data_IF_659446990496
#
_entry.id   IF_659446990496
#
_cell.length_a   1.000
_cell.length_b   1.000
_cell.length_c   1.000
_cell.angle_alpha   90.00
_cell.angle_beta   90.00
_cell.angle_gamma   90.00
#
_symmetry.space_group_name_H-M   'P 1'
#
loop_
_entity.id
_entity.type
_entity.pdbx_description
1 polymer ?
#
# COMPACT_ATOMS: atom_id res chain seq x y z
N UNK A 1 -16.79 -4.18 -14.88
CA UNK A 1 -16.30 -3.16 -15.87
C UNK A 1 -15.83 -1.83 -15.20
N UNK A 2 -14.74 -1.14 -15.45
CA UNK A 2 -14.17 0.14 -14.77
C UNK A 2 -15.27 1.13 -14.43
N UNK A 3 -15.58 1.73 -13.70
CA UNK A 3 -16.30 2.55 -13.72
C UNK A 3 -15.48 4.09 -13.12
N UNK A 4 -16.35 5.08 -13.40
CA UNK A 4 -15.98 6.38 -12.97
C UNK A 4 -16.17 6.66 -11.71
N UNK A 5 -15.08 6.82 -10.30
CA UNK A 5 -15.48 7.03 -8.87
C UNK A 5 -15.17 8.11 -8.97
N UNK A 6 -16.55 8.71 -8.57
CA UNK A 6 -16.58 10.56 -7.76
C UNK A 6 -16.25 10.96 -7.37
N UNK A 7 -16.17 10.33 -6.14
CA UNK A 7 -15.65 10.50 -4.54
C UNK A 7 -13.85 10.31 -4.66
N UNK A 8 -13.57 11.38 -3.60
CA UNK A 8 -12.05 11.05 -3.63
C UNK A 8 -11.45 9.49 -2.84
N UNK A 9 -10.63 8.94 -3.05
CA UNK A 9 -10.24 7.26 -2.54
C UNK A 9 -9.94 8.01 -0.93
N UNK A 10 -9.82 7.29 -0.13
CA UNK A 10 -9.37 6.98 1.20
C UNK A 10 -8.61 7.42 1.46
N UNK A 11 -7.40 6.59 0.54
CA UNK A 11 -5.77 7.31 0.37
C UNK A 11 -5.18 8.68 -0.23
N UNK A 12 -6.57 9.12 -0.35
CA UNK A 12 -6.28 10.54 -0.72
C UNK A 12 -6.74 11.46 -0.16
N UNK A 13 -8.16 11.03 1.03
CA UNK A 13 -8.62 12.05 1.43
C UNK A 13 -8.21 12.14 2.86
N UNK A 14 -6.99 11.73 3.03
CA UNK A 14 -6.06 11.70 4.19
C UNK A 14 -5.05 13.26 3.43
N UNK A 15 -4.83 13.95 2.45
CA UNK A 15 -4.19 14.30 2.20
C UNK A 15 -4.56 15.84 2.11
N UNK A 16 -3.93 17.08 2.20
CA UNK A 16 -4.50 18.48 2.23
C UNK A 16 -3.69 18.79 1.06
N UNK A 17 -4.48 18.70 -0.28
CA UNK A 17 -3.58 18.90 -1.27
C UNK A 17 -3.65 20.00 -1.61
N UNK A 18 -4.02 21.15 -1.12
CA UNK A 18 -3.72 22.76 -1.19
C UNK A 18 -1.99 22.82 -0.31
N UNK A 19 -1.83 22.24 0.66
CA UNK A 19 -0.32 22.34 1.54
C UNK A 19 0.12 20.94 0.37
N UNK A 20 -0.11 20.12 -0.01
CA UNK A 20 0.40 18.93 -0.92
C UNK A 20 1.77 19.96 -2.09
N UNK A 21 0.57 20.68 -2.53
CA UNK A 21 0.99 21.23 -3.62
C UNK A 21 1.16 22.72 -3.76
N UNK A 22 1.60 22.95 -2.50
CA UNK A 22 1.78 24.68 -2.64
C UNK A 22 3.00 25.15 -3.45
N UNK A 23 3.95 24.36 -3.29
CA UNK A 23 4.75 24.79 -4.12
C UNK A 23 5.32 23.92 -5.68
N UNK A 24 4.34 22.87 -5.87
CA UNK A 24 4.76 21.77 -7.36
C UNK A 24 3.90 20.92 -7.41
N UNK A 25 3.50 20.54 -8.65
CA UNK A 25 2.43 19.10 -8.70
C UNK A 25 3.70 18.14 -9.38
N UNK A 26 4.86 18.02 -9.34
CA UNK A 26 5.68 17.35 -10.17
C UNK A 26 6.27 17.76 -11.47
N UNK A 27 5.71 19.02 -11.77
CA UNK A 27 6.37 19.98 -13.00
C UNK A 27 7.79 19.27 -13.23
N UNK A 28 8.44 18.80 -14.38
CA UNK A 28 9.57 18.57 -14.48
C UNK A 28 10.42 17.95 -14.60
N UNK A 29 9.77 16.72 -13.56
CA UNK A 29 10.39 15.31 -13.61
C UNK A 29 9.98 14.28 -13.99
N UNK A 30 10.92 13.64 -14.39
CA UNK A 30 10.34 12.46 -15.48
C UNK A 30 10.43 10.95 -14.12
N UNK A 31 9.46 9.97 -14.57
CA UNK A 31 9.26 9.35 -13.56
C UNK A 31 9.52 7.62 -14.58
N UNK A 32 10.45 7.35 -14.37
CA UNK A 32 10.11 5.73 -15.14
C UNK A 32 8.73 4.90 -14.10
N UNK A 33 7.72 4.22 -15.26
CA UNK A 33 6.93 3.25 -14.91
C UNK A 33 8.07 1.80 -15.27
N UNK A 34 8.50 0.86 -14.63
CA UNK A 34 8.67 -0.54 -14.99
C UNK A 34 7.79 -1.67 -14.99
N UNK A 35 6.96 -1.96 -15.66
CA UNK A 35 5.61 -2.68 -15.77
C UNK A 35 4.95 -3.34 -16.73
N UNK A 36 3.98 -3.74 -17.00
CA UNK A 36 3.46 -3.90 -18.03
C UNK A 36 2.82 -3.37 -19.22
N UNK A 37 3.65 -1.99 -18.89
CA UNK A 37 2.82 -0.75 -19.97
C UNK A 37 2.05 -0.10 -19.59
N UNK A 38 1.67 1.19 -20.05
CA UNK A 38 0.84 2.34 -19.41
C UNK A 38 0.00 2.71 -20.78
N UNK A 39 -1.63 2.26 -20.54
CA UNK A 39 -2.95 3.03 -21.70
C UNK A 39 -2.67 4.41 -21.72
N UNK A 40 -2.19 4.90 -22.88
CA UNK A 40 -2.22 6.40 -22.84
C UNK A 40 -3.98 6.14 -23.30
N UNK A 41 -4.89 5.76 -23.28
CA UNK A 41 -5.89 6.04 -24.00
C UNK A 41 -6.84 6.23 -23.12
N UNK A 42 -6.42 6.33 -21.76
CA UNK A 42 -7.01 6.66 -20.56
C UNK A 42 -6.83 7.96 -20.40
N UNK A 43 -8.13 8.85 -20.48
CA UNK A 43 -8.29 10.34 -20.39
C UNK A 43 -7.40 10.83 -19.23
N UNK A 44 -7.10 10.30 -18.34
CA UNK A 44 -6.34 10.83 -17.19
C UNK A 44 -4.81 11.00 -17.90
N UNK A 45 -3.94 10.04 -18.68
CA UNK A 45 -3.08 9.67 -18.85
C UNK A 45 -2.11 10.07 -20.31
N UNK A 46 -3.20 10.65 -20.91
CA UNK A 46 -3.14 10.85 -22.58
C UNK A 46 -2.02 11.78 -22.26
N UNK A 47 -1.68 12.60 -21.21
CA UNK A 47 -0.77 14.03 -21.81
C UNK A 47 0.19 13.86 -20.28
N UNK A 48 0.31 13.00 -19.46
CA UNK A 48 1.00 12.73 -18.47
C UNK A 48 2.24 11.19 -19.20
N UNK A 49 1.71 10.65 -20.13
CA UNK A 49 2.77 9.70 -20.51
C UNK A 49 3.66 10.18 -22.20
N UNK A 50 5.01 10.26 -21.67
CA UNK A 50 5.97 10.71 -22.63
C UNK A 50 6.35 9.25 -23.92
N UNK A 51 5.44 9.45 -24.44
CA UNK A 51 5.80 7.85 -25.92
C UNK A 51 7.14 7.74 -26.44
N UNK A 52 7.71 9.27 -26.39
CA UNK A 52 8.98 8.96 -27.36
C UNK A 52 9.91 8.68 -26.33
N UNK A 53 9.70 8.50 -25.61
CA UNK A 53 10.68 7.76 -24.26
C UNK A 53 10.35 6.28 -23.55
N UNK A 54 9.23 5.82 -24.63
CA UNK A 54 8.78 4.66 -23.85
C UNK A 54 9.72 3.72 -24.67
N UNK A 55 9.72 2.54 -24.08
CA UNK A 55 10.10 1.14 -24.97
C UNK A 55 9.33 -0.10 -24.27
N UNK A 56 8.74 -0.74 -25.14
CA UNK A 56 8.30 -2.84 -24.97
C UNK A 56 9.97 -3.10 -25.17
N UNK A 57 9.94 -3.79 -23.60
CA UNK A 57 11.56 -4.61 -23.78
C UNK A 57 11.21 -6.31 -23.73
N UNK A 58 9.79 -6.56 -24.13
CA UNK A 58 9.45 -8.50 -24.24
C UNK A 58 10.08 -8.48 -25.47
N UNK A 59 10.65 -10.00 -25.70
CA UNK A 59 10.65 -10.23 -26.71
C UNK A 59 9.53 -10.29 -27.67
N UNK A 60 10.13 -9.98 -29.09
CA UNK A 60 9.22 -10.15 -29.99
C UNK A 60 8.42 -11.79 -30.35
N UNK A 61 7.33 -12.08 -30.15
CA UNK A 61 7.05 -13.51 -30.39
C UNK A 61 6.22 -13.54 -31.80
N UNK A 62 6.48 -14.71 -32.36
CA UNK A 62 5.48 -15.17 -33.41
C UNK A 62 4.05 -15.21 -33.04
N UNK A 63 3.39 -14.88 -34.41
CA UNK A 63 1.77 -15.70 -33.99
C UNK A 63 1.28 -16.69 -33.51
N UNK A 64 2.60 -17.44 -33.36
CA UNK A 64 2.44 -18.80 -33.14
C UNK A 64 2.84 -19.11 -31.42
N UNK A 65 3.24 -18.07 -31.13
CA UNK A 65 3.64 -18.02 -29.67
C UNK A 65 4.92 -18.18 -29.76
N UNK A 66 5.93 -18.74 -30.57
CA UNK A 66 7.37 -19.25 -30.46
C UNK A 66 8.11 -17.70 -30.34
N UNK A 67 9.76 -17.73 -30.20
CA UNK A 67 9.97 -16.65 -30.07
C UNK A 67 10.16 -16.32 -31.51
N UNK A 68 10.46 -14.95 -32.12
CA UNK A 68 10.49 -14.40 -33.38
C UNK A 68 12.56 -14.58 -33.38
N UNK A 69 12.77 -15.13 -33.79
CA UNK A 69 14.06 -15.55 -34.44
C UNK A 69 14.58 -13.84 -35.17
N UNK A 70 14.94 -13.17 -34.36
CA UNK A 70 15.31 -11.73 -34.78
C UNK A 70 16.81 -11.43 -33.92
N UNK A 71 17.60 -10.98 -34.37
CA UNK A 71 19.01 -10.85 -33.93
C UNK A 71 18.93 -9.85 -32.96
N UNK A 72 18.98 -9.18 -31.60
CA UNK A 72 18.88 -8.60 -30.53
C UNK A 72 20.58 -8.01 -30.29
N UNK A 73 20.77 -7.35 -31.49
CA UNK A 73 22.17 -6.71 -31.97
C UNK A 73 21.55 -4.97 -31.33
N UNK A 74 22.19 -4.83 -30.00
CA UNK A 74 21.95 -3.65 -29.61
C UNK A 74 23.30 -2.71 -30.09
N UNK A 75 22.92 -1.55 -30.85
CA UNK A 75 23.99 -0.65 -31.41
C UNK A 75 22.45 0.30 -31.36
N UNK A 76 22.88 1.12 -30.73
CA UNK A 76 22.10 2.92 -31.17
C UNK A 76 22.44 3.32 -32.26
N UNK A 77 22.32 3.69 -33.41
CA UNK A 77 22.14 4.74 -33.87
C UNK A 77 20.90 4.56 -35.51
N UNK A 78 20.34 5.84 -35.42
CA UNK A 78 19.54 5.72 -36.73
C UNK A 78 17.98 5.71 -36.51
N UNK A 79 16.97 6.81 -36.70
CA UNK A 79 15.96 6.92 -37.11
C UNK A 79 15.39 5.86 -37.65
N UNK A 80 15.02 4.86 -37.57
CA UNK A 80 13.79 3.66 -37.99
C UNK A 80 12.78 2.93 -37.27
N UNK A 81 12.22 2.57 -37.54
CA UNK A 81 10.92 1.53 -37.17
C UNK A 81 12.06 0.24 -36.66
N UNK A 82 12.51 0.19 -35.44
CA UNK A 82 12.74 -0.97 -35.12
C UNK A 82 11.19 -1.25 -33.84
N UNK A 83 11.54 -3.32 -33.87
CA UNK A 83 9.99 -3.63 -33.96
C UNK A 83 9.77 -4.23 -32.17
N UNK A 84 10.41 -2.58 -30.71
CA UNK A 84 9.65 -2.40 -30.08
C UNK A 84 8.73 -1.43 -30.01
N UNK A 85 7.88 -1.61 -29.47
CA UNK A 85 6.37 -0.66 -29.02
C UNK A 85 7.50 0.27 -27.82
N UNK A 86 6.14 1.16 -27.99
CA UNK A 86 6.40 2.69 -27.11
C UNK A 86 6.32 2.50 -25.56
N UNK A 87 5.44 1.22 -25.28
CA UNK A 87 5.59 0.78 -23.46
C UNK A 87 4.16 1.13 -23.77
N UNK A 88 3.67 2.10 -24.55
CA UNK A 88 2.01 1.83 -24.58
C UNK A 88 0.71 0.99 -24.06
N UNK A 89 0.92 -0.23 -24.41
CA UNK A 89 0.31 -0.75 -24.80
C UNK A 89 0.74 -1.77 -23.59
N UNK A 90 -0.73 -1.70 -23.09
CA UNK A 90 -1.37 -2.25 -21.05
C UNK A 90 -2.45 -3.08 -21.22
N UNK A 91 -2.10 -4.53 -21.75
CA UNK A 91 -3.12 -5.56 -21.61
C UNK A 91 -3.39 -6.03 -20.70
N UNK A 92 -3.31 -5.74 -19.47
CA UNK A 92 -2.96 -6.10 -17.87
C UNK A 92 -3.78 -5.08 -17.01
N UNK A 93 -3.46 -4.07 -17.39
CA UNK A 93 -3.88 -2.85 -16.60
C UNK A 93 -2.88 -2.20 -15.32
N UNK A 94 -2.19 -3.05 -15.01
CA UNK A 94 -1.03 -3.18 -13.93
C UNK A 94 -0.17 -2.14 -14.05
N UNK A 95 0.69 -1.93 -15.34
CA UNK A 95 1.29 -0.52 -14.98
C UNK A 95 0.66 1.10 -15.31
N UNK A 96 -0.72 0.71 -15.83
CA UNK A 96 -1.87 1.78 -16.28
C UNK A 96 -2.08 2.46 -14.66
N UNK A 97 -2.62 1.42 -13.86
CA UNK A 97 -2.82 1.82 -12.19
C UNK A 97 -1.63 2.46 -11.70
N UNK A 98 -0.34 1.49 -12.23
CA UNK A 98 0.67 2.40 -11.07
C UNK A 98 0.95 3.65 -11.45
N UNK A 99 1.19 4.41 -12.93
CA UNK A 99 1.36 5.32 -13.39
C UNK A 99 0.03 6.06 -12.93
N UNK A 100 -1.07 5.83 -12.85
CA UNK A 100 -2.14 6.69 -12.63
C UNK A 100 -1.53 7.20 -10.72
N UNK A 101 -1.84 6.66 -10.12
CA UNK A 101 -1.32 6.60 -8.58
C UNK A 101 -0.13 8.04 -8.36
N UNK A 102 0.91 7.60 -9.61
CA UNK A 102 1.81 8.75 -9.64
C UNK A 102 1.35 10.14 -10.28
N UNK A 103 0.61 10.08 -11.32
CA UNK A 103 0.67 11.16 -12.44
C UNK A 103 -0.58 11.28 -13.35
N UNK A 104 -1.64 10.76 -12.31
CA UNK A 104 -3.17 10.80 -13.16
C UNK A 104 -3.36 12.76 -13.56
N UNK A 105 -4.28 12.58 -14.16
CA UNK A 105 -4.09 14.48 -14.11
C UNK A 105 -5.58 14.54 -13.86
N UNK A 106 -5.92 16.00 -13.51
CA UNK A 106 -7.06 16.25 -12.53
C UNK A 106 -7.91 16.08 -13.68
N UNK A 107 -9.62 15.68 -13.29
CA UNK A 107 -10.49 15.33 -14.03
C UNK A 107 -11.67 15.25 -14.10
N UNK A 108 -12.87 16.57 -14.50
CA UNK A 108 -13.95 16.54 -13.80
C UNK A 108 -14.95 15.40 -14.21
N UNK A 109 -15.55 14.56 -13.14
CA UNK A 109 -16.63 13.75 -12.71
C UNK A 109 -16.12 12.81 -11.88
N UNK A 110 -14.37 12.79 -11.62
CA UNK A 110 -13.57 12.02 -10.98
C UNK A 110 -13.24 12.99 -9.82
N UNK A 111 -13.02 12.43 -8.49
CA UNK A 111 -12.44 12.57 -7.37
C UNK A 111 -10.73 11.81 -7.02
N UNK A 112 -10.73 11.14 -8.30
CA UNK A 112 -8.98 10.46 -8.27
C UNK A 112 -8.24 11.22 -8.89
N UNK A 113 -6.80 11.30 -8.55
CA UNK A 113 -5.69 12.26 -9.41
C UNK A 113 -4.71 11.81 -8.73
N UNK A 114 -3.65 11.64 -9.88
CA UNK A 114 -2.15 11.45 -8.99
C UNK A 114 -1.52 12.21 -8.04
N UNK A 115 -0.37 11.96 -7.14
CA UNK A 115 0.15 12.51 -6.08
C UNK A 115 0.86 13.42 -6.89
N UNK A 116 1.99 13.56 -8.03
CA UNK A 116 2.14 14.15 -8.90
C UNK A 116 1.85 14.37 -10.50
N UNK A 117 0.44 15.30 -10.50
CA UNK A 117 0.00 15.13 -11.56
C UNK A 117 0.41 15.64 -12.58
N UNK A 118 1.59 17.21 -12.33
CA UNK A 118 2.36 17.39 -13.66
C UNK A 118 3.56 16.69 -14.15
N UNK A 119 4.04 15.47 -13.47
CA UNK A 119 5.11 14.72 -13.62
C UNK A 119 5.46 14.22 -15.19
N UNK A 120 5.66 13.62 -15.73
CA UNK A 120 5.99 12.66 -16.93
C UNK A 120 6.42 11.50 -16.84
N UNK A 121 5.47 10.43 -16.96
CA UNK A 121 5.58 8.83 -17.10
C UNK A 121 6.63 8.79 -18.17
N UNK A 122 7.47 7.62 -18.11
CA UNK A 122 8.29 6.96 -19.39
C UNK A 122 7.85 5.37 -18.67
N UNK A 123 6.97 5.38 -20.11
CA UNK A 123 6.41 3.71 -20.07
C UNK A 123 7.53 2.87 -20.76
N UNK A 124 7.83 1.81 -19.47
CA UNK A 124 8.33 0.60 -19.97
C UNK A 124 8.05 -0.62 -19.67
N UNK A 125 7.93 -0.91 -20.73
CA UNK A 125 6.85 -2.72 -20.97
C UNK A 125 8.24 -3.82 -20.61
N UNK A 126 8.18 -4.46 -19.59
CA UNK A 126 9.23 -5.53 -19.61
C UNK A 126 8.42 -6.74 -19.11
N UNK A 127 7.22 -6.59 -18.44
CA UNK A 127 5.94 -7.63 -18.33
C UNK A 127 5.36 -8.14 -19.20
N UNK A 128 4.96 -9.00 -19.36
CA UNK A 128 4.04 -9.91 -20.66
C UNK A 128 2.83 -9.61 -19.79
N UNK A 129 1.64 -10.67 -20.90
CA UNK A 129 0.67 -10.26 -20.57
C UNK A 129 0.15 -11.50 -18.59
N UNK A 130 1.27 -12.21 -18.85
CA UNK A 130 0.65 -12.65 -17.26
C UNK A 130 1.66 -12.17 -16.35
N UNK A 131 1.81 -10.95 -16.37
CA UNK A 131 2.83 -10.30 -15.62
C UNK A 131 4.16 -10.68 -14.86
N UNK A 132 4.72 -11.54 -15.84
CA UNK A 132 5.93 -11.90 -15.76
C UNK A 132 6.72 -11.23 -16.64
N UNK A 133 8.13 -11.33 -15.70
CA UNK A 133 9.09 -10.26 -16.93
C UNK A 133 10.56 -11.13 -16.24
N UNK A 134 11.70 -10.64 -16.79
CA UNK A 134 12.94 -11.38 -16.57
C UNK A 134 13.77 -10.82 -15.41
N UNK A 135 14.85 -10.67 -14.77
CA UNK A 135 16.29 -9.83 -14.39
C UNK A 135 16.72 -9.30 -15.45
N UNK A 136 16.95 -9.88 -16.30
CA UNK A 136 17.77 -9.62 -17.64
C UNK A 136 16.89 -7.98 -18.40
N UNK A 137 15.46 -8.36 -18.35
CA UNK A 137 15.11 -7.43 -19.10
C UNK A 137 14.40 -6.59 -17.84
N UNK A 138 14.12 -6.75 -16.64
CA UNK A 138 14.14 -5.80 -15.62
C UNK A 138 15.49 -4.67 -15.82
N UNK A 139 16.88 -5.42 -15.49
CA UNK A 139 17.83 -4.77 -15.75
C UNK A 139 18.51 -3.65 -17.21
N UNK A 140 17.60 -3.95 -18.36
CA UNK A 140 17.39 -3.25 -19.07
C UNK A 140 16.84 -2.26 -19.52
N UNK A 141 15.54 -2.46 -18.55
CA UNK A 141 14.42 -1.55 -18.31
C UNK A 141 14.76 -0.17 -17.39
N UNK A 142 15.76 -0.54 -16.34
CA UNK A 142 16.59 0.59 -15.72
C UNK A 142 17.39 1.15 -16.57
N UNK A 143 18.64 0.87 -17.49
CA UNK A 143 19.22 1.33 -18.00
C UNK A 143 18.55 1.99 -19.19
N UNK A 144 17.47 1.73 -19.60
CA UNK A 144 16.58 2.70 -20.46
C UNK A 144 16.07 3.42 -19.73
N UNK A 145 15.21 3.63 -18.52
CA UNK A 145 15.11 4.45 -17.79
C UNK A 145 16.18 6.06 -17.56
N UNK A 146 17.18 5.45 -17.23
CA UNK A 146 18.75 6.23 -17.13
C UNK A 146 19.23 6.92 -18.28
N UNK A 147 18.96 6.44 -19.25
CA UNK A 147 19.03 6.79 -20.59
C UNK A 147 18.32 7.84 -20.80
N UNK A 148 16.69 7.42 -20.81
CA UNK A 148 15.30 8.49 -20.87
C UNK A 148 15.49 9.64 -20.12
N UNK A 149 16.62 9.84 -19.30
CA UNK A 149 16.68 10.78 -17.89
C UNK A 149 15.97 10.79 -16.95
N UNK A 150 15.30 9.57 -16.47
CA UNK A 150 14.43 9.56 -15.12
C UNK A 150 14.95 10.20 -14.28
N UNK A 151 14.28 10.79 -13.47
CA UNK A 151 14.63 11.85 -11.96
C UNK A 151 13.93 9.85 -10.69
N UNK A 152 12.71 9.54 -11.17
CA UNK A 152 12.93 8.55 -10.37
C UNK A 152 12.11 7.38 -11.09
N UNK A 153 12.79 5.76 -10.71
CA UNK A 153 11.91 4.82 -11.52
C UNK A 153 11.32 4.08 -10.02
N UNK A 154 9.95 3.92 -10.55
CA UNK A 154 9.30 3.34 -9.77
C UNK A 154 8.82 1.46 -10.54
N UNK A 155 9.21 0.02 -9.57
CA UNK A 155 9.28 -0.82 -9.96
C UNK A 155 8.23 -1.89 -9.05
N UNK A 156 7.04 -1.72 -9.62
CA UNK A 156 5.93 -2.79 -8.83
C UNK A 156 6.06 -4.40 -9.09
N UNK A 157 7.12 -4.52 -9.08
CA UNK A 157 7.49 -6.30 -9.63
C UNK A 157 8.72 -6.76 -8.77
N UNK A 158 8.39 -7.99 -8.00
CA UNK A 158 9.60 -8.50 -7.75
C UNK A 158 9.78 -10.09 -8.10
N UNK A 159 11.01 -10.50 -7.18
CA UNK A 159 11.28 -12.04 -7.25
C UNK A 159 11.87 -12.16 -6.25
N UNK A 160 11.34 -13.30 -4.96
CA UNK A 160 11.88 -14.15 -4.37
C UNK A 160 13.57 -14.86 -4.20
N UNK A 161 13.54 -14.96 -5.42
CA UNK A 161 15.09 -15.55 -5.51
C UNK A 161 16.11 -14.74 -5.28
N UNK A 162 17.48 -15.41 -4.32
CA UNK A 162 18.09 -14.25 -3.92
C UNK A 162 19.27 -14.27 -5.52
N UNK A 163 19.37 -13.12 -5.84
CA UNK A 163 19.90 -12.46 -6.66
C UNK A 163 21.51 -12.10 -6.57
N UNK A 164 22.51 -12.50 -7.13
CA UNK A 164 24.05 -12.11 -6.82
C UNK A 164 24.06 -11.08 -6.85
N UNK A 165 25.12 -10.45 -5.77
CA UNK A 165 25.05 -8.86 -5.78
C UNK A 165 25.81 -7.83 -7.48
N UNK A 166 26.23 -9.02 -7.75
CA UNK A 166 27.08 -9.14 -9.23
C UNK A 166 26.54 -9.49 -10.11
N UNK A 167 25.08 -9.48 -10.19
CA UNK A 167 24.16 -9.47 -11.33
C UNK A 167 23.76 -8.58 -12.05
N UNK A 168 23.53 -8.85 -12.97
CA UNK A 168 22.95 -7.62 -14.26
C UNK A 168 21.62 -6.78 -13.81
N UNK A 169 21.05 -7.04 -12.62
CA UNK A 169 19.96 -6.70 -12.17
C UNK A 169 20.34 -5.54 -11.23
N UNK A 170 21.14 -6.51 -10.04
CA UNK A 170 21.97 -5.79 -9.11
C UNK A 170 22.95 -4.24 -9.53
N UNK A 171 23.93 -4.38 -10.59
CA UNK A 171 24.71 -3.52 -11.30
C UNK A 171 23.73 -2.63 -12.22
N UNK A 172 22.56 -2.83 -12.61
CA UNK A 172 21.48 -1.71 -13.28
C UNK A 172 20.84 -0.93 -12.25
N UNK A 173 20.58 -1.49 -11.23
CA UNK A 173 20.37 -0.38 -9.99
C UNK A 173 21.06 0.32 -9.29
N UNK A 174 22.22 0.00 -9.34
CA UNK A 174 23.69 0.33 -8.83
C UNK A 174 23.95 1.92 -9.61
N UNK A 175 23.95 1.50 -11.13
CA UNK A 175 23.79 2.26 -12.39
C UNK A 175 23.23 3.51 -12.15
N UNK A 176 22.01 3.28 -11.92
CA UNK A 176 20.44 4.32 -11.52
C UNK A 176 21.20 5.15 -10.66
N UNK A 177 21.57 4.63 -9.11
CA UNK A 177 21.59 5.35 -8.05
C UNK A 177 23.03 6.07 -8.34
N UNK A 178 23.92 5.74 -8.75
CA UNK A 178 24.83 6.37 -9.43
C UNK A 178 24.37 7.73 -10.31
N UNK A 179 23.31 7.47 -10.85
CA UNK A 179 23.28 8.85 -12.11
C UNK A 179 22.05 9.40 -11.16
N UNK A 180 21.87 9.61 -9.65
CA UNK A 180 21.19 10.49 -9.23
C UNK A 180 19.87 9.97 -9.25
N UNK A 181 19.21 8.56 -9.40
CA UNK A 181 18.14 8.15 -9.71
C UNK A 181 17.25 7.71 -8.23
N UNK A 182 16.04 8.09 -7.93
CA UNK A 182 15.73 7.70 -6.82
C UNK A 182 14.87 6.12 -7.30
N UNK A 183 15.30 5.26 -6.59
CA UNK A 183 14.65 3.79 -6.84
C UNK A 183 13.85 3.72 -6.24
N UNK A 184 12.18 3.09 -6.64
CA UNK A 184 11.22 2.59 -5.37
C UNK A 184 10.94 1.38 -6.07
N UNK A 185 10.69 0.48 -5.28
CA UNK A 185 10.22 -1.08 -5.52
C UNK A 185 9.40 -1.22 -4.22
N UNK A 186 8.29 -2.22 -4.82
CA UNK A 186 7.42 -2.94 -3.59
C UNK A 186 8.01 -3.78 -3.53
N UNK A 187 7.52 -4.06 -2.12
CA UNK A 187 8.07 -5.01 -0.94
C UNK A 187 8.14 -6.64 -0.96
N UNK A 188 7.01 -6.34 -1.95
CA UNK A 188 6.16 -7.98 -2.22
C UNK A 188 5.14 -8.05 -1.36
N UNK A 189 4.01 -9.56 -2.26
CA UNK A 189 3.11 -9.70 -1.58
C UNK A 189 2.94 -10.87 -0.83
N UNK A 190 4.12 -11.60 -0.53
CA UNK A 190 4.29 -13.28 -0.08
C UNK A 190 3.94 -12.80 1.66
N UNK A 191 3.90 -11.98 2.53
CA UNK A 191 3.98 -11.48 4.08
C UNK A 191 2.99 -13.03 4.14
N UNK A 192 1.91 -13.50 4.15
CA UNK A 192 1.24 -14.60 4.67
C UNK A 192 2.40 -15.77 4.90
N UNK A 193 2.50 -16.18 4.16
CA UNK A 193 3.52 -16.82 4.26
C UNK A 193 4.78 -17.28 4.82
N UNK A 194 5.44 -16.33 5.77
CA UNK A 194 6.56 -16.11 6.16
C UNK A 194 8.00 -16.55 5.52
N UNK A 195 7.71 -16.88 4.46
CA UNK A 195 9.22 -17.90 4.07
C UNK A 195 9.99 -17.26 3.07
N UNK A 196 9.49 -16.03 2.27
CA UNK A 196 10.36 -14.89 1.95
C UNK A 196 10.72 -13.76 2.84
N UNK A 197 12.07 -13.58 3.21
CA UNK A 197 12.68 -12.84 4.05
C UNK A 197 12.77 -11.52 2.97
N UNK A 198 13.10 -11.49 1.89
CA UNK A 198 13.67 -10.52 1.05
C UNK A 198 12.91 -10.41 -0.65
N UNK A 199 13.01 -9.64 -1.08
CA UNK A 199 12.48 -9.52 -2.53
C UNK A 199 13.61 -8.27 -3.23
N UNK A 200 13.72 -8.61 -4.49
CA UNK A 200 14.53 -8.11 -5.52
C UNK A 200 13.59 -7.43 -6.72
N UNK A 201 14.08 -5.81 -6.99
CA UNK A 201 15.08 -5.06 -6.85
C UNK A 201 15.25 -4.67 -5.47
N UNK A 202 14.03 -5.01 -4.47
CA UNK A 202 13.23 -3.72 -3.11
C UNK A 202 14.83 -3.99 -2.12
N UNK A 203 15.45 -5.08 -1.75
CA UNK A 203 16.34 -5.51 -0.67
C UNK A 203 17.46 -5.16 -1.40
N UNK A 204 17.89 -4.15 -2.19
CA UNK A 204 19.47 -4.31 -2.57
C UNK A 204 19.57 -2.81 -2.03
N UNK A 205 20.64 -2.35 -1.71
CA UNK A 205 21.01 -1.20 -0.90
C UNK A 205 20.90 0.04 -1.61
N UNK A 206 20.21 1.09 -1.34
CA UNK A 206 19.97 2.33 -1.85
C UNK A 206 18.48 2.23 -2.09
N UNK A 207 18.02 1.27 -2.54
CA UNK A 207 16.36 0.86 -3.24
C UNK A 207 15.48 1.36 -2.05
N UNK A 208 14.37 2.38 -2.29
CA UNK A 208 13.73 2.78 -1.11
C UNK A 208 12.15 1.50 -1.24
N UNK A 209 12.56 0.54 -0.16
CA UNK A 209 11.77 -0.94 -0.64
C UNK A 209 10.13 -0.27 0.24
N UNK A 210 9.14 -0.76 -0.22
CA UNK A 210 7.61 0.21 0.41
C UNK A 210 6.42 -1.24 0.39
N UNK A 211 6.80 -1.42 1.78
CA UNK A 211 5.97 -2.18 1.85
C UNK A 211 4.38 -1.22 2.40
N UNK A 212 2.98 -2.40 1.93
CA UNK A 212 1.39 -2.22 1.98
C UNK A 212 0.85 -1.80 3.35
N UNK A 213 0.16 -0.56 3.40
CA UNK A 213 -0.68 0.07 4.73
C UNK A 213 -1.88 -0.07 3.96
N UNK A 214 -2.68 -0.38 5.44
CA UNK A 214 -4.13 -0.05 4.94
C UNK A 214 -4.78 1.61 5.69
N UNK A 215 -5.94 1.85 5.59
CA UNK A 215 -6.68 2.80 6.25
C UNK A 215 -6.43 3.69 7.49
N UNK A 216 -5.89 2.33 8.49
CA UNK A 216 -5.39 2.64 9.72
C UNK A 216 -4.37 3.15 10.02
N UNK A 217 -3.21 2.75 8.95
CA UNK A 217 -1.47 2.85 9.11
C UNK A 217 -0.82 1.80 9.48
N UNK A 218 -2.09 0.35 9.82
CA UNK A 218 -1.48 -1.09 10.24
C UNK A 218 -0.56 -1.58 8.64
N UNK A 219 0.21 -2.59 9.04
CA UNK A 219 1.10 -3.37 7.66
C UNK A 219 -0.35 -4.23 7.52
N UNK A 220 -0.79 -4.06 5.98
CA UNK A 220 -1.52 -5.17 5.68
C UNK A 220 -0.74 -6.66 5.65
N UNK A 221 -1.76 -7.58 5.65
CA UNK A 221 -1.78 -8.73 5.86
C UNK A 221 -0.72 -9.81 4.75
N UNK A 222 -0.62 -9.11 4.01
CA UNK A 222 0.46 -9.83 2.50
C UNK A 222 1.57 -8.85 2.52
N UNK A 223 1.37 -8.03 3.22
CA UNK A 223 2.84 -7.35 2.63
C UNK A 223 3.87 -7.90 3.53
N UNK A 224 5.33 -8.13 2.58
CA UNK A 224 6.29 -8.65 3.03
C UNK A 224 6.99 -7.53 4.53
N UNK A 225 7.67 -8.36 5.07
CA UNK A 225 8.53 -7.81 6.08
C UNK A 225 9.79 -7.67 5.71
N UNK A 226 10.75 -7.28 6.78
CA UNK A 226 12.39 -7.18 6.97
C UNK A 226 12.99 -5.81 7.10
N UNK A 227 14.57 -6.41 6.75
CA UNK A 227 15.44 -5.60 7.52
C UNK A 227 15.59 -4.50 6.22
N UNK A 228 14.86 -4.87 4.90
CA UNK A 228 14.99 -3.62 3.71
C UNK A 228 13.78 -2.88 3.64
N UNK A 229 13.05 -3.13 4.53
CA UNK A 229 11.94 -2.51 4.20
C UNK A 229 12.18 -0.85 4.57
N UNK A 230 11.95 0.27 3.57
CA UNK A 230 12.44 1.56 4.12
C UNK A 230 10.84 2.26 4.65
N UNK A 231 9.86 1.82 3.83
CA UNK A 231 8.89 2.82 4.27
C UNK A 231 7.68 1.95 4.13
N UNK A 232 6.03 2.30 4.62
CA UNK A 232 5.23 1.70 4.17
C UNK A 232 4.07 3.11 3.48
N UNK A 233 3.30 2.59 2.96
CA UNK A 233 2.03 3.40 2.07
C UNK A 233 0.85 2.82 1.65
N UNK A 234 -0.13 3.49 1.74
CA UNK A 234 -1.29 2.94 1.33
C UNK A 234 -1.45 2.17 0.18
N UNK A 235 -1.98 1.12 0.41
CA UNK A 235 -1.70 -0.30 -0.42
C UNK A 235 -2.93 -1.22 -0.26
N UNK A 236 -3.99 -0.78 0.60
CA UNK A 236 -5.38 -1.59 -0.05
C UNK A 236 -6.13 -0.90 -0.28
N UNK A 237 -7.70 -1.51 -0.79
CA UNK A 237 -8.24 -0.62 -1.57
C UNK A 237 -8.26 0.51 -2.40
N UNK A 238 -6.99 0.21 -3.04
CA UNK A 238 -6.23 1.66 -3.89
C UNK A 238 -7.07 1.62 -5.26
N UNK A 239 -7.82 3.12 -5.39
CA UNK A 239 -8.16 3.28 -6.48
C UNK A 239 -7.32 3.70 -7.49
N UNK A 240 -7.33 3.53 -8.36
CA UNK A 240 -6.43 4.01 -9.74
C UNK A 240 -7.03 4.09 -11.27
N UNK A 241 -6.69 4.44 -11.95
CA UNK A 241 -6.91 4.70 -13.64
C UNK A 241 -6.92 3.27 -14.44
N UNK A 242 -7.67 2.68 -15.27
CA UNK A 242 -7.28 1.23 -15.85
C UNK A 242 -7.65 1.46 -17.30
N UNK A 243 -6.76 0.82 -18.22
CA UNK A 243 -6.90 0.89 -19.49
C UNK A 243 -8.18 1.49 -20.14
N UNK A 244 -8.27 2.33 -21.33
CA UNK A 244 -9.51 2.66 -22.02
C UNK A 244 -10.33 3.42 -21.28
N UNK A 245 -10.00 3.82 -19.65
CA UNK A 245 -10.72 4.77 -18.88
C UNK A 245 -11.43 3.89 -17.75
N UNK A 246 -11.85 5.35 -17.10
CA UNK A 246 -12.44 4.87 -15.86
C UNK A 246 -10.98 4.55 -14.52
N UNK A 247 -12.08 3.72 -13.67
CA UNK A 247 -10.95 3.50 -12.26
C UNK A 247 -11.87 2.04 -11.64
N UNK A 248 -10.80 1.47 -10.91
CA UNK A 248 -10.79 0.40 -9.96
C UNK A 248 -9.95 0.28 -9.23
N UNK A 249 -10.64 -0.30 -8.13
CA UNK A 249 -9.82 -1.06 -6.74
C UNK A 249 -9.04 -1.91 -6.86
N UNK A 250 -8.00 -2.11 -6.47
CA UNK A 250 -7.26 -3.09 -5.94
C UNK A 250 -6.09 -3.07 -4.88
N UNK A 251 -5.25 -4.23 -4.43
CA UNK A 251 -4.33 -4.23 -3.15
C UNK A 251 -3.35 -4.91 -3.51
N UNK A 252 -2.10 -4.50 -3.24
CA UNK A 252 -0.79 -4.66 -3.28
C UNK A 252 0.17 -3.71 -2.70
N UNK A 253 1.48 -4.04 -2.69
CA UNK A 253 2.68 -3.31 -2.34
C UNK A 253 3.02 -2.79 -3.52
N UNK A 254 2.36 -3.32 -4.88
CA UNK A 254 2.70 -2.47 -6.28
C UNK A 254 2.60 -1.15 -6.46
N UNK A 255 0.78 -0.89 -5.61
CA UNK A 255 0.20 0.56 -5.39
C UNK A 255 0.58 1.56 -4.52
N UNK A 256 1.35 0.37 -3.42
CA UNK A 256 2.19 1.36 -2.15
C UNK A 256 3.30 2.36 -2.88
N UNK A 257 3.88 1.37 -3.86
CA UNK A 257 5.62 1.93 -4.52
C UNK A 257 5.19 3.19 -5.42
N UNK A 258 4.43 2.90 -5.86
CA UNK A 258 3.99 4.19 -6.71
C UNK A 258 3.32 5.82 -6.20
N UNK A 259 3.15 5.28 -5.32
CA UNK A 259 2.35 6.31 -4.38
C UNK A 259 3.47 6.92 -3.77
N UNK A 260 4.90 6.17 -3.16
CA UNK A 260 6.05 7.28 -3.11
C UNK A 260 6.64 7.54 -3.98
N UNK A 261 6.86 6.64 -5.47
CA UNK A 261 7.56 7.42 -6.27
C UNK A 261 6.58 8.77 -6.50
N UNK A 262 5.21 9.08 -6.75
CA UNK A 262 4.54 10.67 -6.67
C UNK A 262 5.52 11.47 -5.59
N UNK A 263 5.40 10.99 -4.39
CA UNK A 263 5.93 11.50 -3.31
C UNK A 263 7.55 12.30 -3.96
N UNK A 264 8.17 11.37 -4.24
CA UNK A 264 9.54 11.32 -4.66
C UNK A 264 9.85 12.26 -5.90
N UNK A 265 8.68 11.87 -6.84
CA UNK A 265 8.32 13.40 -7.90
C UNK A 265 8.54 14.54 -7.30
N UNK A 266 7.58 14.90 -6.20
CA UNK A 266 6.96 15.90 -5.59
C UNK A 266 8.26 16.94 -5.00
N UNK A 267 8.94 15.78 -4.29
CA UNK A 267 10.34 16.51 -3.72
C UNK A 267 11.72 16.57 -4.75
N UNK A 268 11.33 16.38 -5.55
CA UNK A 268 12.28 16.60 -6.61
C UNK A 268 11.91 17.54 -7.49
N UNK A 269 10.69 17.63 -7.89
CA UNK A 269 10.14 19.35 -8.50
C UNK A 269 10.47 20.40 -7.44
N UNK A 270 10.70 20.31 -6.18
CA UNK A 270 10.75 21.41 -5.25
C UNK A 270 11.82 21.39 -5.04
N UNK A 271 13.07 20.83 -4.78
CA UNK A 271 14.39 20.75 -4.53
C UNK A 271 15.31 20.13 -5.73
N UNK A 272 15.01 20.35 -7.08
CA UNK A 272 15.86 19.61 -7.98
C UNK A 272 17.68 19.48 -7.81
N UNK A 273 18.34 20.03 -6.84
CA UNK A 273 19.04 19.93 -6.58
C UNK A 273 19.56 18.71 -5.60
N UNK A 274 18.91 18.72 -4.92
CA UNK A 274 18.94 17.25 -3.60
C UNK A 274 19.33 15.72 -4.44
N UNK A 275 20.20 15.36 -3.67
CA UNK A 275 21.17 13.86 -3.96
C UNK A 275 19.61 12.76 -3.67
N UNK A 276 19.61 11.83 -4.24
CA UNK A 276 18.51 10.65 -4.50
C UNK A 276 18.67 10.26 -2.92
N UNK A 277 19.57 9.80 -2.50
CA UNK A 277 19.70 9.67 -0.96
C UNK A 277 19.02 10.62 0.03
N UNK A 278 19.43 11.51 -0.59
CA UNK A 278 18.52 12.91 0.83
C UNK A 278 17.32 12.86 0.18
N UNK A 279 16.24 12.81 -0.57
CA UNK A 279 15.24 12.66 -1.26
C UNK A 279 14.73 10.65 -0.59
N UNK A 280 15.04 9.78 0.02
CA UNK A 280 14.76 8.83 0.09
C UNK A 280 14.88 9.03 1.82
N UNK A 281 16.08 9.56 2.22
CA UNK A 281 15.80 9.97 3.64
C UNK A 281 14.85 10.67 4.65
N UNK A 282 14.44 12.22 3.46
CA UNK A 282 13.84 12.63 3.73
C UNK A 282 12.21 12.59 3.82
N UNK A 283 12.11 11.26 3.04
CA UNK A 283 11.08 10.15 2.85
C UNK A 283 10.65 9.42 3.93
N UNK A 284 11.67 9.21 4.78
CA UNK A 284 12.00 7.99 5.83
C UNK A 284 11.52 8.89 6.92
N UNK A 285 12.43 10.09 7.15
CA UNK A 285 12.44 10.91 8.09
C UNK A 285 11.22 11.62 8.79
N UNK A 286 10.27 12.16 7.84
CA UNK A 286 9.13 12.86 7.63
C UNK A 286 7.80 11.41 7.65
N UNK A 287 7.97 10.60 8.14
CA UNK A 287 6.94 9.22 7.81
C UNK A 287 6.58 8.88 9.05
N UNK A 288 4.85 9.06 9.06
CA UNK A 288 4.45 9.08 10.39
C UNK A 288 5.02 7.36 11.13
N UNK A 289 4.78 7.44 12.04
CA UNK A 289 5.82 6.40 13.06
C UNK A 289 5.17 6.01 14.52
N UNK A 290 4.80 4.57 14.89
CA UNK A 290 4.73 4.08 16.03
C UNK A 290 5.89 4.30 17.43
N UNK A 291 6.32 3.60 16.79
CA UNK A 291 7.75 3.41 17.66
C UNK A 291 9.26 4.43 17.41
N UNK A 292 9.85 4.59 18.37
CA UNK A 292 11.17 5.60 18.12
C UNK A 292 12.16 5.33 16.80
N UNK A 293 12.03 4.78 15.68
CA UNK A 293 13.37 4.52 15.10
C UNK A 293 12.20 3.46 13.84
N UNK A 294 13.37 3.13 13.57
CA UNK A 294 13.15 1.87 12.17
C UNK A 294 12.80 0.69 12.75
N UNK A 295 11.34 -0.25 12.49
CA UNK A 295 11.27 -1.30 12.47
C UNK A 295 10.95 -2.17 11.05
N UNK A 296 11.01 -3.29 11.16
CA UNK A 296 10.61 -4.75 10.03
C UNK A 296 9.82 -4.56 8.89
N UNK A 297 8.46 -3.94 9.55
CA UNK A 297 6.98 -3.97 9.14
C UNK A 297 6.56 -2.88 8.54
N UNK A 298 7.33 -2.03 8.79
CA UNK A 298 6.50 -0.42 8.09
C UNK A 298 8.20 0.43 7.76
N UNK A 299 9.22 -0.04 8.35
CA UNK A 299 10.11 0.58 8.07
C UNK A 299 10.56 1.73 8.87
N UNK A 300 10.63 3.34 8.56
CA UNK A 300 10.81 4.27 9.49
C UNK A 300 9.03 4.77 9.55
N UNK A 301 8.19 4.19 9.25
CA UNK A 301 7.03 4.40 9.47
C UNK A 301 5.96 4.41 8.00
N UNK A 302 4.73 4.89 8.15
CA UNK A 302 3.66 5.22 6.97
C UNK A 302 4.31 6.76 6.63
N UNK A 303 4.29 6.52 4.74
CA UNK A 303 5.24 7.97 4.36
C UNK A 303 3.36 8.91 4.50
N UNK A 304 3.73 10.06 5.24
CA UNK A 304 2.84 11.44 5.19
C UNK A 304 3.34 12.36 3.73
N UNK A 305 3.08 12.56 2.56
CA UNK A 305 3.25 13.39 1.85
C UNK A 305 3.16 15.10 1.88
N UNK A 306 2.52 15.41 2.89
CA UNK A 306 2.29 16.44 3.38
C UNK A 306 3.55 16.75 3.96
N UNK A 307 3.97 16.49 5.36
CA UNK A 307 5.18 16.60 5.93
C UNK A 307 6.69 16.31 5.20
N UNK A 308 6.21 15.38 3.89
CA UNK A 308 7.62 15.11 3.13
C UNK A 308 7.77 16.60 2.22
N UNK A 309 7.19 16.99 2.35
CA UNK A 309 7.11 18.44 1.18
C UNK A 309 7.25 19.89 2.14
N UNK A 310 6.79 19.78 3.10
CA UNK A 310 6.62 21.15 4.07
C UNK A 310 7.77 20.71 5.22
N UNK A 311 8.13 19.71 5.54
CA UNK A 311 9.14 19.43 6.90
C UNK A 311 10.77 19.39 6.36
N UNK A 312 10.57 20.58 5.10
CA UNK A 312 11.99 20.31 4.24
C UNK A 312 13.25 21.45 3.95
N UNK A 313 13.19 21.87 5.44
CA UNK A 313 14.15 23.37 5.78
C UNK A 313 15.16 23.01 5.05
N UNK A 314 15.78 21.72 5.37
CA UNK A 314 17.36 21.55 5.55
C UNK A 314 17.38 20.07 4.75
N UNK A 315 17.72 19.36 3.85
CA UNK A 315 17.70 18.26 3.27
C UNK A 315 18.98 17.16 4.58
N UNK A 316 18.19 15.95 4.76
CA UNK A 316 18.87 15.00 5.56
C UNK A 316 19.48 14.18 4.80
N UNK A 317 20.62 13.68 5.08
CA UNK A 317 21.41 12.50 4.79
C UNK A 317 21.01 11.14 5.26
N UNK A 318 20.47 10.78 6.31
CA UNK A 318 20.14 9.38 7.13
C UNK A 318 18.95 9.98 7.70
N UNK A 319 18.00 9.19 7.83
CA UNK A 319 17.01 9.52 8.62
C UNK A 319 17.48 9.01 10.36
N UNK A 320 16.88 9.64 11.46
CA UNK A 320 17.12 9.51 12.72
C UNK A 320 16.52 9.13 13.43
N UNK A 321 15.85 8.16 14.56
CA UNK A 321 15.04 8.10 15.08
C UNK A 321 14.75 9.50 15.85
N UNK A 322 13.27 9.85 16.37
CA UNK A 322 12.98 10.51 17.08
C UNK A 322 13.95 10.79 18.59
N UNK A 323 13.87 11.94 19.04
CA UNK A 323 14.04 11.70 20.13
C UNK A 323 13.22 11.28 21.45
N UNK A 324 13.78 10.56 22.07
CA UNK A 324 13.14 10.12 23.20
C UNK A 324 12.71 11.12 23.85
N UNK A 325 11.04 10.64 23.93
CA UNK A 325 10.60 11.98 25.24
C UNK A 325 11.04 11.63 26.38
N UNK A 326 12.30 12.35 26.69
CA UNK A 326 12.49 11.49 28.06
C UNK A 326 11.17 12.18 28.69
N UNK A 327 11.66 10.63 29.51
CA UNK A 327 10.86 10.48 30.92
C UNK A 327 9.87 11.25 31.20
N UNK A 328 8.61 11.93 30.60
CA UNK A 328 8.06 13.06 31.20
C UNK A 328 7.52 12.29 32.34
N UNK A 329 7.07 13.27 33.35
CA UNK A 329 6.27 12.82 34.60
C UNK A 329 5.38 11.20 34.35
N UNK A 330 5.49 10.34 35.27
CA UNK A 330 5.17 8.92 35.12
C UNK A 330 4.13 8.82 34.39
N UNK A 331 3.20 8.41 33.05
CA UNK A 331 1.85 8.43 33.13
C UNK A 331 0.81 8.32 34.25
N UNK A 332 0.00 8.53 34.34
CA UNK A 332 -0.97 8.27 34.93
C UNK A 332 -0.70 6.20 35.31
N UNK A 333 -0.78 6.40 36.68
CA UNK A 333 -0.54 4.74 36.68
C UNK A 333 -1.47 3.69 36.54
N UNK A 334 -1.60 2.66 35.57
CA UNK A 334 -2.56 1.93 34.90
C UNK A 334 -3.23 1.83 36.35
N UNK A 335 -4.87 2.17 36.46
CA UNK A 335 -5.11 1.54 37.13
C UNK A 335 -5.89 0.36 37.15
N UNK A 336 -5.77 -0.62 38.04
CA UNK A 336 -6.04 -1.99 37.35
C UNK A 336 -7.56 -2.06 37.49
N UNK A 337 -7.52 -2.58 36.19
CA UNK A 337 -8.56 -2.76 36.25
C UNK A 337 -9.48 -3.67 36.57
N UNK A 338 -10.39 -3.17 37.76
CA UNK A 338 -10.78 -4.38 38.47
C UNK A 338 -11.81 -4.80 37.21
N UNK A 339 -11.66 -6.05 37.40
CA UNK A 339 -12.65 -7.26 36.80
C UNK A 339 -13.80 -7.40 37.23
N UNK A 340 -14.04 -7.12 38.47
CA UNK A 340 -14.81 -7.17 39.54
C UNK A 340 -15.78 -6.35 39.51
N UNK A 341 -17.25 -8.20 39.84
CA UNK A 341 -18.45 -7.35 39.91
C UNK A 341 -18.79 -5.75 40.51
N UNK A 342 -19.38 -5.36 39.97
CA UNK A 342 -19.90 -3.78 40.56
C UNK A 342 -20.98 -3.69 42.07
N UNK A 343 -20.69 -3.05 42.36
CA UNK A 343 -21.68 -2.98 43.82
C UNK A 343 -23.18 -3.46 42.84
N UNK A 344 -23.46 -2.39 41.71
CA UNK A 344 -24.71 -2.78 41.24
C UNK A 344 -24.92 -4.08 40.45
N UNK A 345 -23.82 -4.71 39.83
CA UNK A 345 -24.71 -6.04 39.65
C UNK A 345 -24.25 -7.30 40.71
N UNK A 346 -23.92 -6.90 41.53
CA UNK A 346 -23.65 -7.86 42.49
C UNK A 346 -25.05 -7.73 43.26
N UNK A 347 -25.84 -6.28 43.62
CA UNK A 347 -27.28 -6.42 44.37
C UNK A 347 -28.17 -6.91 43.19
N UNK A 348 -28.19 -6.15 41.97
CA UNK A 348 -29.09 -7.11 40.87
C UNK A 348 -29.40 -8.45 41.09
N UNK A 349 -27.84 -9.40 41.07
CA UNK A 349 -27.97 -10.79 41.52
C UNK A 349 -28.51 -11.51 42.66
N UNK A 350 -28.42 -10.41 43.60
CA UNK A 350 -28.64 -11.23 44.90
C UNK A 350 -30.07 -10.74 44.81
N UNK A 351 -31.14 -9.66 44.25
CA UNK A 351 -32.25 -9.65 44.28
C UNK A 351 -32.88 -10.64 43.35
N UNK A 352 -31.97 -10.95 42.33
CA UNK A 352 -32.27 -12.02 41.59
C UNK A 352 -32.83 -13.26 41.83
N UNK A 353 -31.80 -13.55 43.31
CA UNK A 353 -31.64 -15.20 43.50
C UNK A 353 -32.91 -14.86 44.61
N UNK A 354 -33.16 -13.45 45.46
CA UNK A 354 -34.02 -13.55 46.50
C UNK A 354 -35.34 -13.64 45.52
N UNK A 355 -35.52 -12.94 44.70
CA UNK A 355 -36.76 -13.22 44.23
C UNK A 355 -36.99 -14.67 43.45
N UNK A 356 -36.05 -15.40 42.90
CA UNK A 356 -36.69 -16.56 42.61
C UNK A 356 -36.60 -17.43 44.16
N UNK A 357 -35.85 -17.39 45.09
CA UNK A 357 -36.23 -18.37 46.48
C UNK A 357 -37.60 -18.15 46.94
N UNK A 358 -38.09 -16.51 46.67
CA UNK A 358 -39.55 -16.31 47.33
C UNK A 358 -41.08 -16.70 46.64
N UNK A 359 -40.56 -16.72 45.25
CA UNK A 359 -40.85 -17.00 44.12
C UNK A 359 -41.01 -19.04 44.37
N UNK A 360 -40.23 -19.44 44.19
CA UNK A 360 -40.19 -21.46 44.79
C UNK A 360 -41.04 -20.98 45.92
N UNK A 361 -40.50 -20.69 47.07
CA UNK A 361 -41.39 -21.02 48.58
C UNK A 361 -43.20 -21.20 48.36
N UNK A 362 -43.33 -19.92 47.67
CA UNK A 362 -44.54 -18.96 47.36
C UNK A 362 -45.31 -20.70 46.93
N UNK A 363 -45.08 -21.05 45.51
CA UNK A 363 -45.13 -22.31 44.72
C UNK A 363 -45.45 -23.47 45.59
N UNK A 364 -44.30 -23.52 46.71
CA UNK A 364 -43.98 -24.54 47.41
C UNK A 364 -45.01 -24.89 48.52
N UNK A 365 -45.62 -23.33 49.32
CA UNK A 365 -46.68 -23.33 50.11
C UNK A 365 -48.13 -23.65 49.37
N UNK A 366 -48.53 -22.88 48.29
CA UNK A 366 -49.32 -23.16 47.25
C UNK A 366 -49.77 -24.47 47.02
N UNK A 367 -49.35 -25.44 46.07
CA UNK A 367 -49.09 -26.78 46.32
C UNK A 367 -49.39 -27.21 47.39
N UNK A 368 -48.70 -27.33 48.78
CA UNK A 368 -49.19 -27.79 50.46
C UNK A 368 -50.45 -27.60 50.24
N UNK A 369 -50.72 -26.12 50.07
CA UNK A 369 -51.95 -25.52 50.61
C UNK A 369 -52.83 -26.89 49.46
N UNK A 370 -53.25 -26.78 48.30
CA UNK A 370 -54.03 -27.90 47.76
C UNK A 370 -53.99 -28.90 48.60
N UNK A 371 -52.78 -29.78 47.85
CA UNK A 371 -52.90 -30.87 48.80
C UNK A 371 -53.51 -31.21 50.21
N UNK A 372 -53.16 -30.28 50.90
CA UNK A 372 -54.38 -30.38 52.35
C UNK A 372 -55.42 -30.22 51.99
N UNK A 373 -56.03 -29.19 51.27
CA UNK A 373 -57.51 -28.95 50.70
C UNK A 373 -57.97 -30.68 49.88
N UNK A 374 -57.08 -31.13 49.37
CA UNK A 374 -58.03 -32.24 48.60
C UNK A 374 -57.88 -33.45 49.30
N UNK A 375 -57.02 -33.30 50.62
CA UNK A 375 -57.28 -34.70 51.43
C UNK A 375 -58.24 -34.15 52.53
N UNK A 376 -58.76 -32.67 52.77
CA UNK A 376 -59.87 -32.61 53.60
C UNK A 376 -61.26 -32.84 52.84
N UNK A 377 -60.71 -32.32 51.60
CA UNK A 377 -62.33 -33.07 50.24
C UNK A 377 -62.34 -34.57 50.41
N UNK A 378 -61.67 -35.22 50.64
CA UNK A 378 -61.50 -36.67 50.68
C UNK A 378 -62.11 -37.33 51.93
N UNK A 379 -61.23 -36.60 52.97
CA UNK A 379 -62.32 -37.19 53.88
C UNK A 379 -63.92 -36.72 54.06
N UNK A 380 -63.84 -35.39 53.67
CA UNK A 380 -65.67 -35.28 53.40
C UNK A 380 -66.18 -36.11 53.11
N UNK A 381 -65.96 -36.62 51.71
CA UNK A 381 -66.44 -38.03 51.15
C UNK A 381 -66.40 -39.21 51.52
N UNK A 382 -65.36 -39.48 52.49
CA UNK A 382 -65.62 -40.99 53.14
C UNK A 382 -66.55 -40.56 54.80
N UNK A 383 -67.05 -39.81 54.74
CA UNK A 383 -67.63 -39.59 55.99
C UNK A 383 -69.26 -38.86 55.78
N UNK A 384 -69.94 -39.72 55.09
CA UNK A 384 -71.11 -39.71 54.30
C UNK A 384 -72.10 -40.77 54.51
N UNK A 385 -72.99 -40.46 55.93
CA UNK A 385 -73.51 -42.29 55.61
C UNK A 385 -74.23 -41.99 54.75
N UNK A 386 -74.63 -43.52 54.08
CA UNK A 386 -75.15 -44.33 53.30
C UNK A 386 -76.62 -44.12 54.06
N UNK A 387 -77.79 -43.61 53.24
CA UNK A 387 -79.04 -43.92 53.52
C UNK A 387 -79.60 -44.33 52.23
#
# INVERSE_FOLDING_TARGET
MPRQIRGRPWSLQRIVFDQLWQDTKGKGVRVAVIDTGVDVTNPQLRTAVDRGAGADLLPVRNPDGSPAKGKTKGTAKGKGKKGGGDGTLDTVGHGTKVAGIIAARPRTGTGFVGLAPEATIIPVRQNDDQGTGTAATMAAAIRHAIKEHARVINISQDTARPLRADSDLALAVREALKNDIVVVASAGNDGLAAQVKATYPAAYPGVLAVAASDRNDERAPFSQTGDFVGVAAPGVDMVSTVPRGGQCVDNGTSFSAPYVAGVAALIRAKHPDWKQAQVVAQIEQTASRAVNGRDEFVGWGVVDPVRALNDDEHPVNAPTPDRAVADGPVGPEPVALQLGETRQERMTRISTYVLAATGLLAAVIAGVAVLVRDRDRDRDRQGAPQR
#
